data_IF_446212183653
#
_entry.id   IF_446212183653
#
_cell.length_a   1.000
_cell.length_b   1.000
_cell.length_c   1.000
_cell.angle_alpha   90.00
_cell.angle_beta   90.00
_cell.angle_gamma   90.00
#
_symmetry.space_group_name_H-M   'P 1'
#
loop_
_entity.id
_entity.type
_entity.pdbx_description
1 polymer ?
#
# COMPACT_ATOMS: atom_id res chain seq x y z
N UNK A 1 -5.53 4.28 -10.21
CA UNK A 1 -6.77 5.11 -9.74
C UNK A 1 -7.39 4.04 -8.10
N UNK A 2 -7.33 4.24 -7.41
CA UNK A 2 -7.83 3.28 -6.23
C UNK A 2 -9.04 3.92 -5.34
N UNK A 3 -9.94 3.17 -5.03
CA UNK A 3 -11.35 3.53 -4.72
C UNK A 3 -11.61 2.87 -3.37
N UNK A 4 -11.82 3.19 -1.78
CA UNK A 4 -11.28 2.54 -0.85
C UNK A 4 -12.13 1.84 -0.60
N UNK A 5 -13.72 1.82 -0.83
CA UNK A 5 -14.69 0.86 -0.83
C UNK A 5 -15.89 1.34 -2.01
N UNK A 6 -15.91 -0.30 -2.42
CA UNK A 6 -16.86 -0.18 -3.69
C UNK A 6 -17.94 -1.23 -3.38
N UNK A 7 -19.13 -0.55 -3.51
CA UNK A 7 -20.31 -1.06 -3.03
C UNK A 7 -20.54 -2.41 -3.85
N UNK A 8 -20.21 -2.59 -5.08
CA UNK A 8 -20.72 -4.06 -5.91
C UNK A 8 -19.63 -4.87 -4.94
N UNK A 9 -18.76 -4.46 -4.92
CA UNK A 9 -17.56 -5.38 -4.18
C UNK A 9 -18.39 -5.81 -2.61
N UNK A 10 -18.56 -4.91 -1.94
CA UNK A 10 -19.00 -5.32 -0.64
C UNK A 10 -20.33 -5.84 -0.60
N UNK A 11 -21.33 -6.02 -1.61
CA UNK A 11 -22.35 -6.16 -1.50
C UNK A 11 -22.09 -8.05 -1.99
N UNK A 12 -21.20 -8.74 -2.38
CA UNK A 12 -20.16 -9.97 -2.60
C UNK A 12 -20.74 -10.75 -0.86
N UNK A 13 -21.15 -11.83 -1.46
CA UNK A 13 -20.99 -12.67 0.15
C UNK A 13 -20.06 -13.23 0.75
N UNK A 14 -18.51 -12.93 -0.14
CA UNK A 14 -17.53 -13.68 0.85
C UNK A 14 -16.74 -12.60 1.32
N UNK A 15 -17.29 -11.31 1.40
CA UNK A 15 -16.91 -10.00 2.47
C UNK A 15 -17.93 -10.68 3.66
N UNK A 16 -18.85 -10.97 3.78
CA UNK A 16 -18.90 -11.63 5.40
C UNK A 16 -17.98 -12.80 5.78
N UNK A 17 -17.74 -13.97 5.23
CA UNK A 17 -16.78 -14.52 5.56
C UNK A 17 -15.13 -13.95 5.63
N UNK A 18 -14.71 -12.97 4.89
CA UNK A 18 -13.43 -12.00 4.98
C UNK A 18 -13.42 -11.49 6.64
N UNK A 19 -14.65 -10.83 6.81
CA UNK A 19 -14.63 -9.67 7.92
C UNK A 19 -14.74 -10.74 8.98
N UNK A 20 -15.38 -12.23 9.36
CA UNK A 20 -16.02 -13.13 9.84
C UNK A 20 -14.89 -14.00 10.37
N UNK A 21 -13.94 -14.92 9.87
CA UNK A 21 -12.97 -15.52 9.38
C UNK A 21 -11.53 -14.92 9.62
N UNK A 22 -11.57 -14.16 8.58
CA UNK A 22 -10.10 -13.67 8.18
C UNK A 22 -9.54 -12.56 9.02
N UNK A 23 -10.95 -11.36 9.17
CA UNK A 23 -10.34 -10.17 10.16
C UNK A 23 -11.15 -10.26 11.78
N UNK A 24 -11.42 -11.81 11.93
CA UNK A 24 -11.70 -12.06 13.19
C UNK A 24 -13.12 -10.79 13.75
N UNK A 25 -14.15 -10.90 12.94
CA UNK A 25 -15.50 -10.09 13.29
C UNK A 25 -14.92 -8.39 12.82
N UNK A 26 -13.72 -8.07 12.77
CA UNK A 26 -13.65 -6.56 12.71
C UNK A 26 -14.19 -6.30 11.61
N UNK A 27 -14.98 -5.23 11.31
CA UNK A 27 -15.67 -4.34 10.14
C UNK A 27 -14.21 -4.03 9.33
N UNK A 28 -14.91 -4.47 7.76
CA UNK A 28 -13.98 -4.24 6.42
C UNK A 28 -14.37 -3.87 5.51
N UNK A 29 -13.70 -3.35 4.54
CA UNK A 29 -13.81 -2.49 3.77
C UNK A 29 -13.39 -2.86 2.67
N UNK A 30 -14.32 -3.09 1.33
CA UNK A 30 -13.43 -4.08 -0.09
C UNK A 30 -13.12 -2.34 -1.20
N UNK A 31 -11.82 -2.53 -1.23
CA UNK A 31 -11.87 -1.46 -2.76
C UNK A 31 -11.59 -1.97 -3.77
N UNK A 32 -10.54 -1.30 -4.91
CA UNK A 32 -10.18 -1.41 -6.10
C UNK A 32 -9.69 -0.41 -6.17
N UNK A 33 -8.13 -1.33 -6.98
CA UNK A 33 -6.95 -0.86 -7.37
C UNK A 33 -6.85 -0.84 -8.95
N UNK A 34 -6.64 0.11 -9.70
CA UNK A 34 -5.92 -0.20 -10.96
C UNK A 34 -5.00 0.69 -11.62
N UNK A 35 -4.24 0.45 -12.43
CA UNK A 35 -3.46 1.21 -13.01
C UNK A 35 -2.27 0.71 -14.08
N UNK A 36 -1.20 1.83 -14.69
CA UNK A 36 -0.37 1.00 -15.57
C UNK A 36 1.15 1.56 -14.33
N UNK A 37 1.04 0.93 -13.79
CA UNK A 37 2.28 1.27 -12.84
C UNK A 37 3.76 0.39 -12.77
N UNK A 38 4.67 0.71 -13.09
CA UNK A 38 5.87 -0.14 -13.37
C UNK A 38 6.70 -0.19 -12.20
N UNK A 39 7.11 1.26 -11.93
CA UNK A 39 7.75 1.93 -10.72
C UNK A 39 7.44 1.59 -8.91
N UNK A 40 8.54 1.33 -8.34
CA UNK A 40 8.53 0.99 -6.89
C UNK A 40 7.56 2.71 -6.31
N UNK A 41 8.38 3.96 -6.71
CA UNK A 41 7.55 5.30 -5.99
C UNK A 41 7.59 5.76 -4.72
N UNK A 42 6.58 4.10 -3.93
CA UNK A 42 6.93 4.58 -2.34
C UNK A 42 6.88 3.43 -2.14
N UNK A 43 6.53 3.43 -0.38
CA UNK A 43 6.21 2.28 0.09
C UNK A 43 5.32 2.76 1.60
N UNK A 44 4.66 1.84 1.74
CA UNK A 44 3.18 2.39 3.00
C UNK A 44 2.99 0.90 3.89
N UNK A 45 2.38 1.62 4.76
CA UNK A 45 1.81 0.52 5.90
C UNK A 45 0.70 0.55 6.47
N UNK A 46 0.16 -0.41 6.65
CA UNK A 46 -1.18 -0.15 7.92
C UNK A 46 -0.60 -0.66 9.06
N UNK A 47 -1.59 -0.43 9.78
CA UNK A 47 -1.59 -1.07 11.40
C UNK A 47 -2.39 -2.36 11.27
N UNK A 48 -2.98 -3.05 10.13
CA UNK A 48 -3.56 -4.26 10.36
C UNK A 48 -2.87 -4.52 8.91
N UNK A 49 -3.57 -6.18 8.37
CA UNK A 49 -3.36 -7.17 7.28
C UNK A 49 -3.99 -6.36 6.53
N UNK A 50 -3.76 -5.81 4.93
CA UNK A 50 -4.10 -5.61 3.70
C UNK A 50 -3.96 -7.01 2.72
N UNK A 51 -5.10 -7.53 2.54
CA UNK A 51 -5.62 -8.86 1.06
C UNK A 51 -5.79 -7.92 0.21
N UNK A 52 -4.75 -7.90 -0.61
CA UNK A 52 -4.78 -8.25 -2.28
C UNK A 52 -5.57 -9.20 -3.30
N UNK A 53 -6.26 -9.35 -3.62
CA UNK A 53 -7.18 -10.59 -4.52
C UNK A 53 -6.89 -9.88 -5.98
N UNK A 54 -5.90 -10.22 -6.93
CA UNK A 54 -5.64 -9.86 -7.88
C UNK A 54 -6.56 -10.63 -9.11
N UNK A 55 -7.32 -10.13 -10.00
CA UNK A 55 -8.05 -9.88 -11.04
C UNK A 55 -7.67 -9.99 -12.44
N UNK A 56 -5.92 -9.37 -12.46
CA UNK A 56 -4.54 -9.71 -13.47
C UNK A 56 -3.46 -9.95 -12.88
N UNK A 57 -2.72 -10.83 -13.92
CA UNK A 57 -1.48 -10.58 -13.22
C UNK A 57 -0.96 -9.22 -12.84
N UNK A 58 0.00 -9.77 -11.34
CA UNK A 58 0.67 -8.11 -11.28
C UNK A 58 1.68 -8.32 -10.11
N UNK A 59 2.18 -7.30 -10.20
CA UNK A 59 3.73 -7.34 -9.55
C UNK A 59 3.35 -6.44 -8.10
N UNK A 60 3.78 -7.43 -7.01
CA UNK A 60 3.87 -6.53 -5.68
C UNK A 60 5.39 -6.56 -5.08
N UNK A 61 5.69 -5.20 -4.78
CA UNK A 61 7.29 -4.68 -4.34
C UNK A 61 6.29 -4.64 -2.99
N UNK A 62 7.88 -5.44 -2.11
CA UNK A 62 7.59 -5.37 -0.70
C UNK A 62 8.65 -5.18 -0.15
N UNK A 63 8.57 -5.00 0.83
CA UNK A 63 9.77 -4.77 1.98
C UNK A 63 9.61 -5.24 3.63
N UNK A 64 10.09 -5.13 4.05
CA UNK A 64 9.89 -5.06 6.07
C UNK A 64 9.91 -3.73 6.71
N UNK A 65 8.94 -3.73 7.49
CA UNK A 65 8.75 -2.91 8.16
C UNK A 65 9.87 -2.65 9.38
N UNK A 66 10.82 -3.76 9.84
CA UNK A 66 11.62 -3.95 10.54
C UNK A 66 13.30 -3.23 10.05
N UNK A 67 12.90 -3.34 8.84
CA UNK A 67 13.94 -2.45 8.02
C UNK A 67 14.37 -1.08 8.03
N UNK A 68 13.08 -0.58 8.47
CA UNK A 68 12.90 0.65 8.24
C UNK A 68 13.94 1.70 9.32
N UNK A 69 14.75 2.93 9.18
CA UNK A 69 15.88 2.97 10.13
C UNK A 69 15.22 4.27 11.06
N UNK A 70 15.73 4.30 12.34
CA UNK A 70 15.00 5.05 13.54
C UNK A 70 14.63 6.55 12.41
N UNK A 71 15.64 7.13 11.49
CA UNK A 71 14.68 8.27 10.83
C UNK A 71 13.78 7.76 9.73
N UNK A 72 13.43 6.89 9.91
CA UNK A 72 11.76 6.42 9.08
C UNK A 72 12.24 6.68 7.80
N UNK A 73 13.78 6.06 7.45
CA UNK A 73 13.93 5.81 6.01
C UNK A 73 14.27 4.30 5.25
N UNK A 74 14.29 3.74 4.51
CA UNK A 74 14.47 2.73 3.51
C UNK A 74 15.27 2.42 2.50
N UNK A 75 16.12 1.95 2.83
CA UNK A 75 17.02 1.51 1.58
C UNK A 75 15.97 -0.07 0.54
N UNK A 76 15.98 1.26 -0.59
CA UNK A 76 14.98 0.08 -1.88
C UNK A 76 16.12 -1.09 -2.42
N UNK A 77 17.09 -0.87 -2.05
CA UNK A 77 17.87 -2.54 -2.24
C UNK A 77 17.31 -3.46 -1.44
N UNK A 78 16.66 -3.27 -0.43
CA UNK A 78 16.21 -4.30 0.97
C UNK A 78 14.41 -4.62 -0.19
N UNK A 79 14.03 -4.09 -1.24
CA UNK A 79 13.01 -4.17 -1.53
C UNK A 79 12.82 -5.73 -2.58
N UNK A 80 11.81 -6.67 -2.14
CA UNK A 80 11.41 -7.60 -3.22
C UNK A 80 10.31 -7.66 -3.87
N UNK A 81 10.74 -8.32 -5.15
CA UNK A 81 9.00 -8.28 -6.10
C UNK A 81 8.86 -9.52 -6.13
N UNK A 82 7.65 -9.92 -6.32
CA UNK A 82 6.77 -11.13 -6.14
C UNK A 82 5.73 -11.39 -7.13
N UNK A 83 5.65 -11.48 -8.16
CA UNK A 83 4.96 -12.28 -9.04
C UNK A 83 3.19 -12.89 -8.54
N UNK A 84 2.33 -11.94 -8.12
CA UNK A 84 1.20 -12.97 -8.15
C UNK A 84 -0.04 -13.02 -9.26
N UNK A 85 -0.17 -14.06 -9.86
CA UNK A 85 -1.09 -14.57 -10.63
C UNK A 85 -2.75 -14.24 -10.55
N UNK A 86 -3.42 -13.31 -11.27
CA UNK A 86 -4.69 -13.37 -11.57
C UNK A 86 -5.40 -14.32 -10.79
N UNK A 87 -6.37 -14.54 -10.20
CA UNK A 87 -7.03 -15.28 -9.03
C UNK A 87 -6.75 -15.45 -7.99
N UNK A 88 -5.67 -15.11 -7.55
CA UNK A 88 -4.46 -15.20 -6.17
C UNK A 88 -5.37 -14.19 -5.25
N UNK A 89 -5.30 -14.87 -4.35
CA UNK A 89 -5.16 -13.87 -2.89
C UNK A 89 -4.08 -14.08 -1.82
N UNK A 90 -3.49 -12.56 -1.76
CA UNK A 90 -2.46 -12.75 -0.44
C UNK A 90 -2.68 -11.65 0.09
N UNK A 91 -2.11 -12.38 1.55
CA UNK A 91 -2.58 -11.62 2.80
C UNK A 91 -1.05 -10.69 2.85
N UNK A 92 -0.90 -9.37 3.01
CA UNK A 92 0.11 -8.54 2.92
C UNK A 92 0.12 -8.11 5.01
N UNK A 93 1.06 -8.25 5.59
CA UNK A 93 1.00 -8.78 6.87
C UNK A 93 1.48 -6.64 7.38
N UNK A 94 0.55 -6.38 8.45
CA UNK A 94 1.03 -5.26 8.88
C UNK A 94 2.27 -4.82 9.49
N UNK A 95 3.07 -5.88 9.39
CA UNK A 95 4.84 -6.10 9.42
C UNK A 95 5.26 -5.85 7.78
N UNK A 96 4.70 -5.70 7.05
CA UNK A 96 4.97 -5.48 5.60
C UNK A 96 4.96 -4.64 4.47
N UNK A 97 5.49 -3.57 4.01
CA UNK A 97 5.59 -2.34 3.19
C UNK A 97 5.37 -2.92 1.70
N UNK A 98 4.54 -1.74 1.56
CA UNK A 98 4.14 -2.33 0.41
C UNK A 98 3.57 -1.14 -0.77
N UNK A 99 3.43 -0.93 -2.18
CA UNK A 99 2.42 0.15 -2.39
C UNK A 99 1.81 -0.19 -3.39
N UNK A 100 1.25 0.43 -4.92
CA UNK A 100 0.44 0.17 -5.52
C UNK A 100 1.10 -1.20 -6.54
N UNK A 101 0.47 -2.22 -6.79
CA UNK A 101 1.34 -2.83 -7.69
C UNK A 101 1.63 -2.48 -9.20
N UNK A 102 2.53 -3.38 -9.68
CA UNK A 102 2.83 -3.24 -11.15
C UNK A 102 2.51 -4.23 -11.86
N UNK A 103 1.93 -3.58 -13.11
CA UNK A 103 1.27 -4.54 -14.23
C UNK A 103 2.39 -5.58 -14.59
N UNK A 104 2.06 -6.51 -15.24
CA UNK A 104 3.11 -7.26 -16.23
C UNK A 104 3.04 -7.02 -17.47
N UNK A 105 4.70 -7.62 -18.26
CA UNK A 105 4.48 -7.54 -19.93
C UNK A 105 4.04 -5.67 -20.75
N UNK A 106 3.52 -5.04 -19.68
CA UNK A 106 3.50 -3.55 -20.21
C UNK A 106 1.91 -3.80 -20.29
N UNK A 107 1.35 -4.33 -19.38
CA UNK A 107 -0.02 -4.33 -19.22
C UNK A 107 -0.44 -3.87 -17.72
N UNK A 108 -1.76 -3.37 -17.88
CA UNK A 108 -2.21 -2.77 -16.43
C UNK A 108 -2.68 -3.63 -15.34
N UNK A 109 -2.64 -3.25 -14.37
CA UNK A 109 -2.91 -4.45 -13.29
C UNK A 109 -4.36 -3.54 -12.62
N UNK A 110 -4.90 -4.89 -12.18
CA UNK A 110 -6.41 -4.66 -11.67
C UNK A 110 -6.65 -5.66 -10.30
N UNK A 111 -7.04 -5.09 -8.82
CA UNK A 111 -6.65 -5.85 -7.73
C UNK A 111 -7.89 -5.44 -6.79
N UNK A 112 -8.40 -6.13 -6.22
CA UNK A 112 -9.56 -5.96 -5.51
C UNK A 112 -8.69 -5.53 -4.11
N UNK A 113 -8.97 -4.88 -2.71
CA UNK A 113 -8.22 -4.82 -1.76
C UNK A 113 -9.25 -4.46 -0.65
N UNK A 114 -8.81 -5.42 0.41
CA UNK A 114 -9.78 -5.63 1.58
C UNK A 114 -8.85 -4.70 2.72
N UNK A 115 -9.44 -4.16 3.87
CA UNK A 115 -8.74 -3.34 5.39
C UNK A 115 -9.64 -3.19 5.86
N UNK A 116 -9.29 -3.04 7.03
CA UNK A 116 -10.45 -2.30 8.04
C UNK A 116 -10.97 -1.22 7.88
N UNK A 117 -12.28 -1.18 8.32
CA UNK A 117 -12.83 -0.40 7.88
C UNK A 117 -12.38 0.84 7.95
N UNK A 118 -12.64 2.40 7.27
CA UNK A 118 -11.85 3.38 7.22
C UNK A 118 -10.55 4.02 7.05
N UNK A 119 -10.18 2.75 6.65
CA UNK A 119 -8.27 2.89 6.06
C UNK A 119 -8.04 3.56 5.16
N UNK A 120 -7.27 4.31 4.67
CA UNK A 120 -7.55 5.26 3.57
C UNK A 120 -7.99 6.44 3.49
N UNK A 121 -8.84 6.58 4.14
CA UNK A 121 -9.95 8.18 4.51
C UNK A 121 -9.45 8.85 4.63
N UNK A 122 -10.17 10.31 4.20
CA UNK A 122 -9.37 11.60 4.45
C UNK A 122 -9.15 11.55 5.89
N UNK A 123 -7.87 12.46 6.34
CA UNK A 123 -7.53 12.85 8.09
C UNK A 123 -8.50 13.69 8.52
N UNK A 124 -9.15 13.71 9.67
CA UNK A 124 -9.97 14.07 10.52
C UNK A 124 -9.39 15.37 11.27
N UNK A 125 -7.95 15.12 11.34
CA UNK A 125 -7.26 15.74 12.70
C UNK A 125 -6.05 16.41 12.15
N UNK A 126 -5.47 17.35 12.83
CA UNK A 126 -4.26 18.31 12.43
C UNK A 126 -3.31 16.93 13.01
N UNK A 127 -2.34 16.80 12.02
CA UNK A 127 -0.94 15.31 11.93
C UNK A 127 0.32 16.73 11.91
N UNK A 128 1.31 16.01 12.29
CA UNK A 128 2.64 16.46 12.38
C UNK A 128 3.21 16.32 10.67
N UNK A 129 3.69 17.53 10.44
CA UNK A 129 4.01 17.79 8.75
C UNK A 129 5.42 17.60 8.78
N UNK A 130 5.99 17.11 7.25
CA UNK A 130 6.98 17.29 7.60
C UNK A 130 7.80 18.17 6.65
N UNK A 131 8.84 18.75 7.39
CA UNK A 131 9.44 19.98 7.52
C UNK A 131 11.02 19.80 7.21
N UNK A 132 11.27 20.29 5.70
CA UNK A 132 12.46 20.13 5.21
C UNK A 132 12.96 18.51 5.04
N UNK A 133 11.86 17.89 4.62
CA UNK A 133 12.32 16.12 4.58
C UNK A 133 12.79 15.55 5.50
N UNK A 134 12.53 16.14 6.73
CA UNK A 134 12.47 15.71 8.20
C UNK A 134 11.21 14.99 8.84
N UNK A 135 11.27 13.43 9.36
CA UNK A 135 10.13 13.17 9.93
C UNK A 135 10.57 13.23 10.98
N UNK A 136 10.27 14.16 12.36
CA UNK A 136 10.69 14.09 13.86
C UNK A 136 9.74 12.87 14.25
N UNK A 137 8.69 12.42 14.26
CA UNK A 137 8.00 11.46 14.47
C UNK A 137 7.75 10.40 13.34
N UNK A 138 6.86 9.38 13.36
CA UNK A 138 6.04 8.56 12.84
C UNK A 138 4.62 9.10 12.84
N UNK A 139 4.17 9.89 13.10
CA UNK A 139 3.14 10.68 12.75
C UNK A 139 3.42 11.79 11.44
N UNK A 140 4.19 12.33 11.05
CA UNK A 140 4.63 13.25 10.04
C UNK A 140 4.70 11.78 8.33
N UNK A 141 4.55 10.85 8.98
CA UNK A 141 4.21 9.90 7.18
C UNK A 141 2.73 9.97 7.42
N UNK A 142 1.63 10.00 8.09
CA UNK A 142 0.42 9.39 8.11
C UNK A 142 -0.18 10.35 7.07
N UNK A 143 -0.30 9.59 6.08
CA UNK A 143 -0.78 10.46 4.64
C UNK A 143 -2.10 9.89 4.23
N UNK A 144 -2.98 9.39 5.20
CA UNK A 144 -4.07 9.19 5.61
C UNK A 144 -4.61 8.24 6.44
N UNK A 145 -5.94 7.85 6.89
CA UNK A 145 -5.95 7.04 8.61
C UNK A 145 -5.73 5.64 7.61
N UNK A 146 -4.97 5.44 9.11
CA UNK A 146 -4.39 4.33 9.49
C UNK A 146 -3.20 4.07 7.55
N UNK A 147 -2.91 4.88 7.39
CA UNK A 147 -1.98 4.65 6.20
C UNK A 147 -0.56 5.76 6.13
N UNK A 148 0.47 5.07 6.57
CA UNK A 148 1.31 5.78 6.57
C UNK A 148 2.48 5.39 5.51
N UNK A 149 3.31 6.78 5.02
CA UNK A 149 3.99 6.44 3.62
C UNK A 149 5.42 6.93 3.49
N UNK A 150 6.17 6.25 2.71
CA UNK A 150 7.70 7.04 2.71
C UNK A 150 7.81 6.78 1.16
N UNK A 151 7.98 8.09 0.98
CA UNK A 151 7.98 8.18 -0.50
C UNK A 151 9.19 7.91 -1.55
N UNK A 152 9.47 7.86 -2.44
CA UNK A 152 11.05 7.87 -3.68
C UNK A 152 11.05 9.90 -3.81
N UNK A 153 12.17 9.99 -3.78
CA UNK A 153 12.05 11.39 -4.96
C UNK A 153 11.82 11.81 -6.37
N UNK A 154 11.59 10.54 -7.02
CA UNK A 154 11.06 10.28 -8.39
C UNK A 154 9.85 9.88 -8.25
N UNK A 155 8.74 9.51 -7.28
CA UNK A 155 7.86 8.53 -7.18
C UNK A 155 6.51 9.59 -7.87
N UNK A 156 6.88 10.81 -7.98
CA UNK A 156 5.79 11.59 -8.51
C UNK A 156 4.44 11.71 -7.28
N UNK A 157 4.81 12.09 -6.01
CA UNK A 157 3.91 11.93 -4.70
C UNK A 157 3.75 13.21 -4.17
N UNK A 158 3.15 14.11 -3.74
CA UNK A 158 2.35 15.06 -3.05
C UNK A 158 3.21 15.83 -2.26
N UNK A 159 4.10 16.93 -2.47
CA UNK A 159 5.19 17.96 -1.78
C UNK A 159 4.81 17.48 -0.27
N UNK A 160 3.66 17.23 0.51
CA UNK A 160 3.35 16.96 1.74
C UNK A 160 4.38 15.51 2.05
N UNK A 161 4.23 14.90 1.19
CA UNK A 161 4.91 13.46 1.45
C UNK A 161 6.51 13.40 1.85
N UNK A 162 6.56 12.51 2.50
CA UNK A 162 7.88 12.44 3.82
C UNK A 162 8.77 11.12 2.56
N UNK A 163 9.80 12.08 1.88
CA UNK A 163 10.93 10.94 0.49
C UNK A 163 11.62 10.57 1.63
N UNK A 164 11.81 9.14 1.86
CA UNK A 164 12.79 8.58 3.06
C UNK A 164 12.90 7.15 2.15
N UNK A 165 12.85 6.96 1.00
CA UNK A 165 13.23 5.68 0.19
C UNK A 165 14.95 6.14 -0.05
N UNK A 166 15.65 5.50 -0.26
CA UNK A 166 16.70 5.65 -0.90
C UNK A 166 17.34 4.30 -2.00
N UNK A 167 18.29 5.02 -2.70
CA UNK A 167 18.50 3.94 -3.70
C UNK A 167 18.02 4.24 -4.80
N UNK A 168 17.63 3.47 -5.72
CA UNK A 168 17.18 3.34 -7.24
C UNK A 168 15.31 3.27 -6.75
N UNK A 169 14.84 4.46 -7.99
CA UNK A 169 12.96 3.81 -7.94
C UNK A 169 13.14 2.45 -8.92
N UNK A 170 13.04 1.26 -7.99
CA UNK A 170 13.57 0.32 -8.89
C UNK A 170 11.58 0.37 -10.25
N UNK A 171 12.47 -0.39 -11.24
CA UNK A 171 11.26 -0.28 -12.05
C UNK A 171 11.13 -1.78 -12.75
N UNK A 172 10.20 -2.58 -12.84
CA UNK A 172 10.31 -3.93 -13.61
C UNK A 172 10.43 -4.66 -14.86
N UNK A 173 10.66 -3.16 -15.68
CA UNK A 173 11.14 -3.24 -16.90
C UNK A 173 12.37 -3.51 -16.69
N UNK A 174 13.20 -2.95 -16.38
CA UNK A 174 14.94 -3.02 -16.05
C UNK A 174 15.42 -4.28 -15.33
#
# INVERSE_FOLDING_TARGET
VYEPAVKELEALPVRLDISQIVYGEMPVQIGYCNGHNSKLNALEYHRDSEINIAATDMILMLGLLTDVSKEHTYDTANVKAFLVPAGTAVEVYATTLHYAPCGVDGNGFQVAVVLPKGTNYPLTSKHTRVHNNIAESEDALLAAANKWLIGHAEGGLDDTAFIGLKGVNLDINE
#
